data_IF_695644181206
#
_entry.id   IF_695644181206
#
_cell.length_a   1.000
_cell.length_b   1.000
_cell.length_c   1.000
_cell.angle_alpha   90.00
_cell.angle_beta   90.00
_cell.angle_gamma   90.00
#
_symmetry.space_group_name_H-M   'P 1'
#
loop_
_entity.id
_entity.type
_entity.pdbx_description
1 polymer ?
#
# COMPACT_ATOMS: atom_id res chain seq x y z
N UNK A 1 0.04 -25.08 -5.05
CA UNK A 1 -0.24 -25.34 -6.64
C UNK A 1 0.94 -24.55 -8.07
N UNK A 2 1.27 -25.32 -8.17
CA UNK A 2 2.52 -25.11 -9.22
C UNK A 2 1.81 -25.30 -11.31
N UNK A 3 2.21 -23.98 -12.09
CA UNK A 3 1.91 -23.93 -13.25
C UNK A 3 3.20 -23.84 -13.84
N UNK A 4 3.60 -24.80 -15.00
CA UNK A 4 4.85 -25.12 -15.70
C UNK A 4 4.36 -25.26 -16.77
N UNK A 5 5.02 -25.30 -18.29
CA UNK A 5 4.99 -25.39 -19.31
C UNK A 5 5.65 -24.88 -20.35
N UNK A 6 6.28 -24.97 -21.94
CA UNK A 6 6.82 -24.45 -22.21
C UNK A 6 6.57 -23.41 -23.05
N UNK A 7 5.02 -23.17 -23.15
CA UNK A 7 4.15 -22.50 -23.71
C UNK A 7 3.40 -21.47 -22.69
N UNK A 8 4.08 -21.88 -21.50
CA UNK A 8 3.32 -20.77 -20.52
C UNK A 8 4.03 -19.73 -19.96
N UNK A 9 2.80 -18.51 -20.47
CA UNK A 9 3.74 -16.77 -20.33
C UNK A 9 2.82 -16.68 -18.74
N UNK A 10 3.78 -16.16 -18.25
CA UNK A 10 2.98 -15.38 -16.87
C UNK A 10 3.88 -14.01 -16.53
N UNK A 11 2.82 -12.79 -16.03
CA UNK A 11 3.02 -11.65 -15.40
C UNK A 11 2.05 -11.46 -14.27
N UNK A 12 2.75 -10.52 -13.14
CA UNK A 12 2.55 -10.21 -12.30
C UNK A 12 2.51 -8.75 -11.83
N UNK A 13 1.49 -8.32 -11.48
CA UNK A 13 1.36 -6.74 -10.43
C UNK A 13 0.97 -7.18 -9.26
N UNK A 14 1.64 -5.48 -8.30
CA UNK A 14 0.59 -5.58 -7.23
C UNK A 14 0.38 -3.66 -7.20
N UNK A 15 -1.15 -3.67 -6.94
CA UNK A 15 -1.26 -2.40 -7.01
C UNK A 15 -1.45 -1.95 -5.35
N UNK A 16 -1.38 -1.38 -4.95
CA UNK A 16 -1.69 -0.13 -3.76
C UNK A 16 -2.53 0.83 -4.05
N UNK A 17 -2.02 2.33 -3.77
CA UNK A 17 -2.69 3.14 -4.27
C UNK A 17 -2.81 4.06 -2.54
N UNK A 18 -1.79 3.69 -1.56
CA UNK A 18 -1.93 4.22 -0.28
C UNK A 18 -0.78 5.30 -0.51
N UNK A 19 -0.84 7.04 -0.02
CA UNK A 19 0.29 7.25 -0.07
C UNK A 19 1.31 7.96 0.99
N UNK A 20 1.89 8.24 0.87
CA UNK A 20 2.75 8.72 2.64
C UNK A 20 2.57 10.16 2.91
N UNK A 21 2.30 9.94 3.62
CA UNK A 21 1.47 11.29 5.07
C UNK A 21 2.80 11.96 5.96
N UNK A 22 3.13 13.05 6.07
CA UNK A 22 3.90 13.96 6.76
C UNK A 22 4.86 13.52 6.43
N UNK A 23 5.94 13.42 7.48
CA UNK A 23 7.29 13.75 7.64
C UNK A 23 7.99 12.24 7.32
N UNK A 24 9.38 11.85 7.54
CA UNK A 24 9.98 10.79 7.96
C UNK A 24 10.49 10.61 8.88
N UNK A 25 10.08 9.50 9.61
CA UNK A 25 11.02 8.72 10.93
C UNK A 25 11.73 7.63 10.35
N UNK A 26 12.68 7.37 11.50
CA UNK A 26 13.86 6.47 11.33
C UNK A 26 13.22 5.12 11.72
N UNK A 27 13.43 4.23 11.69
CA UNK A 27 13.20 2.95 12.91
C UNK A 27 14.36 2.94 13.39
N UNK A 28 14.21 3.04 14.43
CA UNK A 28 15.51 3.06 16.16
C UNK A 28 15.15 1.66 16.60
N UNK A 29 14.27 0.58 16.53
CA UNK A 29 14.36 -0.25 17.32
C UNK A 29 13.08 -1.27 16.80
N UNK A 30 13.77 -1.93 16.69
CA UNK A 30 12.61 -2.85 16.06
C UNK A 30 12.78 -4.71 16.34
N UNK A 31 12.11 -5.69 16.47
CA UNK A 31 12.70 -7.03 16.52
C UNK A 31 11.42 -7.71 15.96
N UNK A 32 11.43 -8.60 14.56
CA UNK A 32 11.08 -9.08 13.97
C UNK A 32 9.44 -8.28 13.63
N UNK A 33 8.60 -8.50 13.66
CA UNK A 33 7.19 -7.91 14.06
C UNK A 33 6.87 -6.36 14.77
N UNK A 34 7.34 -6.78 15.47
CA UNK A 34 7.72 -5.70 17.01
C UNK A 34 8.00 -4.32 16.83
N UNK A 35 7.14 -3.30 16.13
CA UNK A 35 8.14 -2.24 15.94
C UNK A 35 8.50 -1.31 16.98
N UNK A 36 9.47 -1.17 17.78
CA UNK A 36 9.69 -0.72 19.30
C UNK A 36 10.05 0.71 19.33
N UNK A 37 10.46 1.41 18.41
CA UNK A 37 11.02 2.90 18.28
C UNK A 37 11.11 3.34 17.18
N UNK A 38 10.50 4.33 16.70
CA UNK A 38 10.32 5.47 15.99
C UNK A 38 11.19 7.28 16.33
N UNK A 39 12.53 7.21 15.33
CA UNK A 39 13.60 8.12 16.37
C UNK A 39 13.63 8.10 17.72
N UNK A 40 13.50 7.00 18.63
CA UNK A 40 13.98 6.79 19.65
C UNK A 40 12.59 7.17 20.63
N UNK A 41 11.42 7.18 20.20
CA UNK A 41 9.78 7.32 20.54
C UNK A 41 9.16 6.09 20.47
N UNK A 42 8.74 5.80 21.46
CA UNK A 42 7.68 4.40 21.56
C UNK A 42 6.98 4.56 20.01
N UNK A 43 6.73 3.32 19.41
CA UNK A 43 5.99 3.69 18.50
C UNK A 43 4.48 3.71 18.56
N UNK A 44 3.77 3.41 19.57
CA UNK A 44 2.47 3.78 19.95
C UNK A 44 2.11 5.11 20.23
N UNK A 45 3.39 5.93 20.71
CA UNK A 45 3.37 7.34 21.50
C UNK A 45 3.21 8.26 20.02
N UNK A 46 3.95 7.62 18.86
CA UNK A 46 3.87 8.50 17.66
C UNK A 46 2.61 8.51 16.60
N UNK A 47 1.92 7.18 16.60
CA UNK A 47 0.40 7.20 15.96
C UNK A 47 -0.44 8.03 17.32
N UNK A 48 0.23 8.04 18.08
CA UNK A 48 -1.20 8.20 19.40
C UNK A 48 -1.31 9.79 19.32
N UNK A 49 0.43 10.63 18.70
CA UNK A 49 0.59 12.39 19.11
C UNK A 49 -0.11 12.58 17.60
N UNK A 50 0.37 11.75 16.14
CA UNK A 50 -0.04 12.28 15.13
C UNK A 50 -1.60 11.45 14.53
N UNK A 51 -2.65 10.64 15.13
CA UNK A 51 -3.45 9.89 15.02
C UNK A 51 -4.56 10.09 15.72
N UNK A 52 -3.93 10.66 16.91
CA UNK A 52 -5.04 10.70 18.44
C UNK A 52 -5.76 9.20 18.46
N UNK A 53 -4.77 8.00 18.09
CA UNK A 53 -5.29 7.33 18.02
C UNK A 53 -5.07 6.19 19.47
N UNK A 54 -6.53 5.74 20.00
CA UNK A 54 -6.77 4.88 21.38
C UNK A 54 -5.62 3.60 21.29
N UNK A 55 -5.06 3.14 22.68
CA UNK A 55 -5.02 1.85 22.31
C UNK A 55 -6.36 0.96 22.88
N UNK A 56 -7.22 0.83 22.55
CA UNK A 56 -8.27 -0.54 23.07
C UNK A 56 -8.28 -1.20 21.99
N UNK A 57 -9.56 -1.92 21.69
CA UNK A 57 -10.11 -3.16 21.19
C UNK A 57 -10.33 -2.68 19.62
N UNK A 58 -10.14 -1.98 19.34
CA UNK A 58 -10.73 -0.74 18.16
C UNK A 58 -8.84 -0.38 17.28
N UNK A 59 -8.47 -0.80 18.01
CA UNK A 59 -6.72 -0.03 17.44
C UNK A 59 -6.78 -0.70 16.32
N UNK A 60 -6.25 -1.68 15.77
CA UNK A 60 -6.58 -1.99 14.41
C UNK A 60 -7.25 -1.65 13.23
N UNK A 61 -8.58 -1.41 13.63
CA UNK A 61 -9.56 -0.96 12.85
C UNK A 61 -9.23 1.01 12.69
N UNK A 62 -8.74 1.37 13.86
CA UNK A 62 -8.43 2.74 13.48
C UNK A 62 -6.91 3.12 13.16
N UNK A 63 -5.84 2.04 12.69
CA UNK A 63 -4.56 1.77 12.18
C UNK A 63 -4.66 1.37 10.68
N UNK A 64 -5.64 0.76 10.25
CA UNK A 64 -5.67 -0.17 9.19
C UNK A 64 -5.53 0.87 7.92
N UNK A 65 -6.07 2.20 7.80
CA UNK A 65 -6.09 3.34 6.92
C UNK A 65 -4.55 4.07 6.73
N UNK A 66 -4.02 3.60 8.16
CA UNK A 66 -2.71 4.60 8.29
C UNK A 66 -1.77 3.90 8.60
N UNK A 67 -1.48 2.60 7.25
CA UNK A 67 0.07 1.90 7.52
C UNK A 67 1.45 2.81 7.36
N UNK A 68 2.57 1.92 7.68
CA UNK A 68 3.57 2.23 7.26
C UNK A 68 4.39 1.91 6.06
N UNK A 69 4.24 3.46 5.20
CA UNK A 69 4.98 3.36 3.93
C UNK A 69 6.19 3.26 4.05
N UNK A 70 6.87 2.70 3.23
CA UNK A 70 8.47 3.09 3.16
C UNK A 70 8.76 1.80 1.53
N UNK A 71 9.78 2.38 0.90
CA UNK A 71 10.86 1.67 -0.35
C UNK A 71 11.78 0.81 0.15
N UNK A 72 11.52 -0.69 -0.13
CA UNK A 72 12.96 -1.73 -0.08
C UNK A 72 13.33 -2.00 -1.93
N UNK A 73 14.02 -1.94 -2.02
CA UNK A 73 14.84 -2.66 -2.97
C UNK A 73 13.68 -2.51 -4.38
N UNK A 74 13.68 -0.77 -4.29
CA UNK A 74 12.97 0.13 -5.33
C UNK A 74 11.44 -0.89 -5.45
N UNK A 75 10.52 -1.10 -4.20
CA UNK A 75 9.68 -1.79 -4.24
C UNK A 75 9.09 -0.68 -2.90
N UNK A 76 7.60 -0.82 -3.24
CA UNK A 76 6.90 0.27 -2.19
C UNK A 76 6.42 -0.88 -1.31
N UNK A 77 6.67 -0.87 0.24
CA UNK A 77 6.08 -1.50 1.00
C UNK A 77 5.02 -0.87 2.34
N UNK A 78 4.17 -1.73 2.00
CA UNK A 78 3.67 -1.35 3.31
C UNK A 78 3.40 -2.28 4.76
N UNK A 79 3.05 -1.91 5.91
CA UNK A 79 3.01 -2.62 6.96
C UNK A 79 1.91 -2.00 7.93
N UNK A 80 1.06 -2.81 8.24
CA UNK A 80 -0.35 -2.31 9.01
C UNK A 80 -0.23 -2.77 10.75
N UNK A 81 -0.14 -1.55 11.42
CA UNK A 81 -0.40 -2.05 12.59
C UNK A 81 -1.23 -2.64 13.25
N UNK A 82 -1.15 -3.82 13.99
CA UNK A 82 -2.28 -5.10 14.26
C UNK A 82 -2.80 -4.77 15.69
N UNK A 83 -1.90 -4.62 16.48
CA UNK A 83 -2.17 -4.15 17.55
C UNK A 83 -1.12 -3.28 18.10
N UNK A 84 -1.21 -2.93 19.34
CA UNK A 84 -0.34 -2.05 20.97
C UNK A 84 -0.11 -2.74 21.83
N UNK A 85 1.34 -2.58 22.46
CA UNK A 85 1.27 -3.56 23.21
C UNK A 85 1.93 -2.32 24.71
N UNK A 86 1.76 -3.03 25.84
CA UNK A 86 1.94 -2.51 26.95
C UNK A 86 3.27 -1.30 27.25
N UNK A 87 4.34 -1.87 26.67
CA UNK A 87 5.46 -1.33 26.53
C UNK A 87 5.48 0.13 25.90
N UNK A 88 3.98 0.01 24.88
CA UNK A 88 4.80 0.87 24.19
C UNK A 88 4.65 0.94 22.37
N UNK A 89 5.35 -0.58 22.25
CA UNK A 89 5.63 -1.00 21.38
C UNK A 89 4.12 -1.36 19.97
N UNK A 90 4.40 -1.78 19.04
CA UNK A 90 3.58 -2.06 18.13
C UNK A 90 3.58 -3.59 17.01
N UNK A 91 2.72 -5.00 17.51
CA UNK A 91 2.89 -5.37 16.00
C UNK A 91 2.65 -5.28 15.03
N UNK A 92 3.10 -5.56 14.04
CA UNK A 92 2.66 -4.74 12.71
C UNK A 92 2.99 -6.24 11.73
N UNK A 93 2.26 -6.24 10.81
CA UNK A 93 1.84 -7.63 9.88
C UNK A 93 3.35 -8.28 9.37
N UNK A 94 4.12 -7.66 9.41
CA UNK A 94 5.41 -8.35 9.04
C UNK A 94 6.62 -7.80 9.63
N UNK A 95 7.89 -7.77 9.09
CA UNK A 95 8.74 -7.60 10.15
C UNK A 95 9.46 -5.76 8.91
N UNK A 96 9.92 -5.49 9.80
CA UNK A 96 10.52 -3.63 9.46
C UNK A 96 11.86 -3.76 9.90
N UNK A 97 12.93 -3.98 9.44
CA UNK A 97 14.35 -3.68 9.85
C UNK A 97 14.66 -2.17 10.24
N UNK A 98 15.50 -2.39 11.65
CA UNK A 98 16.40 -1.06 12.01
C UNK A 98 17.35 -0.44 11.12
N UNK A 99 16.98 0.95 11.06
CA UNK A 99 17.58 2.27 9.94
C UNK A 99 16.30 2.43 8.48
N UNK A 100 15.66 1.60 8.50
CA UNK A 100 14.45 1.66 7.48
C UNK A 100 13.93 2.96 7.84
N UNK A 101 13.56 4.05 6.99
CA UNK A 101 12.69 5.23 7.21
C UNK A 101 11.25 4.96 6.08
N UNK A 102 10.95 4.59 7.34
CA UNK A 102 9.35 4.78 7.18
C UNK A 102 8.57 6.87 6.90
N UNK A 103 7.29 6.27 6.40
CA UNK A 103 6.14 7.33 6.34
C UNK A 103 5.08 6.77 7.09
N UNK A 104 4.07 7.27 8.04
CA UNK A 104 2.64 7.24 7.95
C UNK A 104 2.30 7.17 6.82
N UNK A 105 1.13 6.65 6.19
CA UNK A 105 0.47 6.44 4.65
C UNK A 105 -0.96 6.61 5.17
N UNK A 106 -1.69 6.58 4.14
CA UNK A 106 -3.59 6.86 4.30
C UNK A 106 -3.78 5.90 2.70
N UNK A 107 -4.83 5.55 2.98
CA UNK A 107 -5.35 4.79 1.88
C UNK A 107 -6.58 6.18 1.41
N UNK A 108 -6.19 6.30 -0.04
CA UNK A 108 -6.60 7.26 -0.78
C UNK A 108 -7.75 6.69 -1.72
N UNK A 109 -9.23 6.62 -1.76
CA UNK A 109 -9.68 5.70 -2.75
C UNK A 109 -9.86 6.24 -3.84
N UNK A 110 -9.22 7.76 -4.68
CA UNK A 110 -9.58 7.75 -5.88
C UNK A 110 -8.33 7.71 -6.46
N UNK A 111 -7.08 7.58 -5.60
CA UNK A 111 -5.59 6.84 -6.58
C UNK A 111 -5.72 5.26 -6.66
N UNK A 112 -6.48 4.68 -4.97
CA UNK A 112 -6.94 3.26 -5.31
C UNK A 112 -6.81 3.24 -6.47
N UNK A 113 -8.55 3.62 -6.98
CA UNK A 113 -9.21 3.11 -8.29
C UNK A 113 -8.12 3.56 -9.66
N UNK A 114 -7.57 4.93 -9.48
CA UNK A 114 -6.82 5.07 -10.58
C UNK A 114 -6.02 4.16 -11.12
N UNK A 115 -5.23 3.90 -9.69
CA UNK A 115 -4.34 2.66 -9.89
C UNK A 115 -4.77 1.61 -10.62
N UNK A 116 -5.84 0.53 -9.83
CA UNK A 116 -6.51 -0.08 -10.19
C UNK A 116 -6.73 -0.65 -11.90
N UNK A 117 -7.38 1.20 -12.28
CA UNK A 117 -7.33 1.33 -13.88
C UNK A 117 -6.31 1.44 -14.42
N UNK A 118 -5.06 1.94 -14.24
CA UNK A 118 -4.00 1.92 -15.01
C UNK A 118 -3.33 0.19 -14.97
N UNK A 119 -3.17 -0.35 -13.80
CA UNK A 119 -2.70 -1.24 -13.80
C UNK A 119 -3.66 -2.61 -14.52
N UNK A 120 -4.68 -2.51 -14.48
CA UNK A 120 -5.49 -3.47 -15.53
C UNK A 120 -5.66 -3.29 -16.82
N UNK A 121 -5.59 -2.08 -17.83
CA UNK A 121 -4.90 -1.98 -19.13
C UNK A 121 -3.38 -2.49 -19.21
N UNK A 122 -2.92 -2.72 -18.38
CA UNK A 122 -1.40 -3.38 -18.71
C UNK A 122 -1.38 -5.03 -18.42
N UNK A 123 -2.36 -5.41 -17.64
CA UNK A 123 -3.40 -6.85 -17.71
C UNK A 123 -3.69 -6.90 -19.06
N UNK A 124 -4.74 -6.32 -19.25
CA UNK A 124 -5.51 -6.59 -20.75
C UNK A 124 -4.47 -6.30 -21.88
N UNK A 125 -2.99 -5.19 -22.07
CA UNK A 125 -2.12 -5.83 -22.42
C UNK A 125 -1.27 -6.88 -22.83
N UNK A 126 -1.41 -7.96 -22.20
CA UNK A 126 -0.92 -9.18 -21.65
C UNK A 126 -1.84 -10.18 -22.66
N UNK A 127 -2.85 -9.70 -22.10
CA UNK A 127 -3.84 -11.26 -23.02
C UNK A 127 -3.66 -12.42 -22.08
N UNK A 128 -4.14 -12.06 -21.09
CA UNK A 128 -4.15 -13.42 -19.96
C UNK A 128 -5.59 -14.38 -20.72
N UNK A 129 -5.12 -15.59 -20.10
CA UNK A 129 -6.06 -16.78 -20.56
C UNK A 129 -6.92 -16.83 -19.16
N UNK A 130 -6.21 -16.55 -17.76
CA UNK A 130 -6.29 -16.66 -16.85
C UNK A 130 -5.72 -15.24 -15.85
N UNK A 131 -6.58 -15.09 -14.47
CA UNK A 131 -5.96 -13.96 -13.81
C UNK A 131 -6.16 -14.85 -11.76
N UNK A 132 -5.16 -14.64 -11.55
CA UNK A 132 -5.19 -15.35 -10.17
C UNK A 132 -5.32 -13.91 -9.64
N UNK A 133 -5.88 -13.79 -8.47
CA UNK A 133 -6.39 -12.73 -7.94
C UNK A 133 -6.16 -12.74 -6.44
N UNK A 134 -5.20 -12.13 -5.37
CA UNK A 134 -4.76 -12.51 -3.88
C UNK A 134 -4.59 -10.57 -3.64
N UNK A 135 -5.95 -10.56 -2.79
CA UNK A 135 -6.13 -9.06 -2.20
C UNK A 135 -6.12 -9.36 -0.63
N UNK A 136 -5.68 -7.96 -0.28
CA UNK A 136 -5.29 -8.54 1.26
C UNK A 136 -6.68 -7.96 1.80
N UNK A 137 -6.92 -8.71 3.00
CA UNK A 137 -8.13 -8.80 3.98
C UNK A 137 -8.11 -7.02 4.36
N UNK A 138 -7.03 -6.59 4.45
CA UNK A 138 -7.17 -5.06 5.01
C UNK A 138 -7.95 -4.28 3.94
N UNK A 139 -7.67 -4.69 2.50
CA UNK A 139 -8.19 -3.42 1.44
C UNK A 139 -9.78 -4.19 1.30
N UNK A 140 -10.11 -5.00 1.69
CA UNK A 140 -11.49 -5.75 2.28
C UNK A 140 -12.47 -5.03 3.30
N UNK A 141 -11.82 -5.06 4.16
CA UNK A 141 -12.21 -3.78 5.36
C UNK A 141 -12.02 -2.42 4.77
N UNK A 142 -11.35 -1.64 3.92
CA UNK A 142 -11.22 -0.58 3.94
C UNK A 142 -12.63 -0.21 3.32
N UNK A 143 -12.77 -1.41 1.86
CA UNK A 143 -14.26 -1.10 1.14
C UNK A 143 -15.65 -1.99 1.89
N UNK A 144 -15.53 -1.28 3.18
CA UNK A 144 -16.69 -2.14 3.85
C UNK A 144 -17.81 -1.55 3.45
N UNK A 145 -18.27 -0.52 2.64
CA UNK A 145 -19.53 -0.11 2.25
C UNK A 145 -19.63 -0.02 0.93
N UNK A 146 -18.90 -1.54 -0.15
CA UNK A 146 -18.78 -1.45 -1.60
C UNK A 146 -18.60 -3.21 -1.29
N UNK A 147 -19.26 -3.28 -2.65
CA UNK A 147 -19.31 -5.33 -2.53
C UNK A 147 -18.13 -5.91 -2.88
N UNK A 148 -17.69 -6.89 -2.46
CA UNK A 148 -16.65 -7.85 -2.27
C UNK A 148 -15.79 -7.60 -3.94
N UNK A 149 -16.41 -7.73 -4.40
CA UNK A 149 -15.56 -7.52 -5.83
C UNK A 149 -15.70 -5.91 -6.27
N UNK A 150 -15.68 -5.09 -5.54
CA UNK A 150 -15.76 -3.19 -6.28
C UNK A 150 -13.87 -3.64 -6.87
N UNK A 151 -13.63 -3.58 -6.55
CA UNK A 151 -11.55 -3.34 -6.55
C UNK A 151 -11.09 -4.11 -7.77
N UNK A 152 -11.93 -5.23 -7.46
CA UNK A 152 -11.47 -6.20 -8.50
C UNK A 152 -12.34 -6.46 -10.21
N UNK A 153 -13.31 -5.88 -10.14
CA UNK A 153 -14.02 -6.22 -11.16
C UNK A 153 -13.14 -6.09 -12.59
N UNK A 154 -12.40 -4.89 -12.49
CA UNK A 154 -11.71 -4.49 -13.59
C UNK A 154 -10.75 -5.28 -14.59
N UNK A 155 -10.55 -6.18 -13.26
CA UNK A 155 -9.33 -7.50 -13.97
C UNK A 155 -10.59 -8.58 -14.18
N UNK A 156 -11.73 -8.83 -13.71
CA UNK A 156 -12.53 -9.78 -13.90
C UNK A 156 -13.64 -9.78 -15.31
N UNK A 157 -13.28 -8.76 -16.05
CA UNK A 157 -14.04 -8.32 -17.34
C UNK A 157 -12.48 -8.58 -18.42
N UNK A 158 -11.66 -8.86 -17.68
CA UNK A 158 -10.50 -9.12 -18.78
C UNK A 158 -10.31 -10.46 -19.03
N UNK A 159 -10.13 -11.94 -18.20
CA UNK A 159 -10.00 -12.66 -18.35
C UNK A 159 -11.09 -13.72 -17.19
N UNK A 160 -11.36 -14.96 -16.91
CA UNK A 160 -11.95 -15.69 -16.29
C UNK A 160 -10.47 -15.46 -14.98
N UNK A 161 -11.45 -15.02 -13.41
CA UNK A 161 -10.31 -15.06 -12.36
C UNK A 161 -10.86 -16.05 -11.01
N UNK A 162 -9.81 -16.35 -10.66
CA UNK A 162 -10.11 -16.95 -9.51
C UNK A 162 -9.24 -16.45 -8.31
N UNK A 163 -9.31 -16.49 -6.66
CA UNK A 163 -8.19 -15.88 -5.90
C UNK A 163 -9.33 -16.06 -4.48
N UNK A 164 -8.40 -15.45 -3.09
CA UNK A 164 -9.27 -14.91 -1.97
C UNK A 164 -8.99 -14.27 -1.34
N UNK A 165 -9.10 -13.64 -0.48
CA UNK A 165 -8.60 -12.76 0.78
C UNK A 165 -7.41 -12.86 1.62
N UNK A 166 -6.53 -12.36 1.88
CA UNK A 166 -4.86 -13.27 2.39
C UNK A 166 -4.61 -12.06 3.17
N UNK A 167 -3.60 -12.47 4.16
CA UNK A 167 -2.98 -11.60 5.09
C UNK A 167 -1.82 -11.18 5.20
N UNK A 168 -1.34 -11.26 3.56
CA UNK A 168 -0.36 -10.94 3.19
C UNK A 168 0.33 -11.72 1.94
N UNK A 169 0.73 -11.36 1.24
CA UNK A 169 0.81 -11.15 -0.25
C UNK A 169 1.96 -11.36 -0.71
N UNK A 170 2.75 -12.89 -1.52
CA UNK A 170 4.48 -12.62 -1.65
C UNK A 170 4.26 -12.69 -3.08
N UNK A 171 5.42 -11.41 -3.73
CA UNK A 171 5.44 -11.34 -4.96
C UNK A 171 7.27 -10.99 -5.16
N UNK A 172 7.59 -11.68 -6.04
CA UNK A 172 8.80 -11.57 -6.92
C UNK A 172 8.89 -10.17 -7.95
N UNK A 173 9.57 -9.21 -7.78
CA UNK A 173 10.03 -7.91 -8.38
C UNK A 173 11.39 -7.88 -8.80
N UNK A 174 11.67 -7.94 -9.77
CA UNK A 174 13.18 -7.55 -10.08
C UNK A 174 14.14 -8.29 -9.34
N UNK A 175 13.58 -9.62 -9.40
CA UNK A 175 14.64 -10.50 -8.61
C UNK A 175 14.42 -10.81 -7.00
N UNK A 176 14.10 -9.61 -6.70
CA UNK A 176 13.66 -9.81 -4.80
C UNK A 176 12.85 -10.75 -4.45
N UNK A 177 12.27 -11.50 -3.79
CA UNK A 177 11.10 -12.00 -3.08
C UNK A 177 10.51 -10.85 -1.77
N UNK A 178 9.67 -10.08 -2.26
CA UNK A 178 9.18 -9.31 -0.61
C UNK A 178 7.78 -9.57 -0.53
N UNK A 179 7.85 -9.35 1.22
CA UNK A 179 5.84 -9.81 1.26
C UNK A 179 5.33 -8.26 1.56
N UNK A 180 4.65 -8.70 0.32
CA UNK A 180 3.27 -7.13 0.56
C UNK A 180 1.78 -7.27 1.40
N UNK A 181 1.77 -6.07 2.16
CA UNK A 181 0.43 -5.87 2.66
C UNK A 181 -0.74 -5.03 2.41
N UNK A 182 -1.64 -4.69 2.54
CA UNK A 182 -2.86 -3.96 1.91
C UNK A 182 -2.04 -3.59 0.45
N UNK A 183 -1.84 -4.89 0.13
CA UNK A 183 -2.12 -4.57 -1.72
C UNK A 183 -3.28 -5.70 -2.56
N UNK A 184 -2.98 -5.59 -3.48
CA UNK A 184 -3.93 -6.55 -4.59
C UNK A 184 -2.95 -6.78 -5.39
N UNK A 185 -2.35 -8.20 -5.47
CA UNK A 185 -1.52 -9.33 -6.32
C UNK A 185 -2.55 -9.68 -6.99
N UNK A 186 -2.05 -9.50 -8.41
CA UNK A 186 -2.45 -10.45 -10.12
C UNK A 186 -1.47 -11.00 -10.40
N UNK A 187 -1.56 -12.83 -10.87
CA UNK A 187 -0.73 -13.33 -11.39
C UNK A 187 -1.19 -13.60 -12.77
N UNK A 188 -1.48 -12.85 -13.68
CA UNK A 188 -2.08 -12.93 -14.93
C UNK A 188 -1.46 -14.35 -15.48
N UNK A 189 -1.75 -15.33 -16.73
CA UNK A 189 -1.00 -16.28 -17.41
C UNK A 189 -2.04 -16.72 -18.26
N UNK A 190 -0.99 -16.82 -19.32
CA UNK A 190 -1.78 -17.03 -20.93
C UNK A 190 -0.63 -18.12 -21.16
N UNK A 191 -1.43 -19.30 -22.15
CA UNK A 191 -0.90 -20.44 -23.19
C UNK A 191 -0.77 -20.08 -24.44
N UNK A 192 0.35 -20.17 -25.16
CA UNK A 192 0.86 -19.48 -26.34
C UNK A 192 0.81 -18.37 -26.83
N UNK A 193 0.73 -17.91 -28.13
CA UNK A 193 0.82 -16.61 -28.72
C UNK A 193 -0.05 -15.78 -27.75
N UNK A 194 0.28 -14.45 -27.86
CA UNK A 194 -0.68 -12.97 -27.31
C UNK A 194 -1.75 -13.00 -28.01
N UNK A 195 -2.96 -12.76 -27.40
CA UNK A 195 -4.29 -12.62 -27.97
C UNK A 195 -4.44 -11.27 -27.98
N UNK A 196 -5.44 -11.05 -28.94
CA UNK A 196 -5.37 -9.40 -28.99
C UNK A 196 -6.38 -9.30 -27.67
N UNK A 197 -6.32 -7.73 -27.25
CA UNK A 197 -6.83 -7.92 -25.95
C UNK A 197 -8.52 -7.73 -25.97
N UNK A 198 -9.09 -8.34 -25.32
CA UNK A 198 -11.13 -8.78 -24.80
C UNK A 198 -10.79 -7.45 -24.11
N UNK A 199 -11.80 -6.52 -24.71
CA UNK A 199 -11.74 -4.48 -24.51
C UNK A 199 -11.27 -4.10 -22.85
N UNK A 200 -11.34 -2.95 -23.13
CA UNK A 200 -10.81 -2.46 -22.09
C UNK A 200 -11.71 -2.32 -21.01
N UNK A 201 -11.54 -2.70 -19.73
CA UNK A 201 -12.50 -2.65 -18.72
C UNK A 201 -12.94 -1.28 -18.80
N UNK A 202 -14.64 -0.76 -18.88
CA UNK A 202 -14.71 0.47 -18.28
C UNK A 202 -15.27 -0.10 -17.01
N UNK A 203 -14.62 0.59 -15.69
CA UNK A 203 -15.30 0.92 -14.85
C UNK A 203 -16.16 2.11 -15.43
N UNK A 204 -18.00 1.88 -14.72
CA UNK A 204 -18.99 2.59 -15.50
C UNK A 204 -18.19 3.88 -14.73
N UNK A 205 -18.30 5.18 -15.25
CA UNK A 205 -18.13 6.29 -14.47
C UNK A 205 -19.13 6.57 -13.65
N UNK A 206 -19.84 5.96 -12.53
CA UNK A 206 -20.25 5.86 -11.84
C UNK A 206 -19.87 7.06 -10.61
N UNK A 207 -20.32 8.14 -11.22
CA UNK A 207 -19.66 9.21 -9.98
C UNK A 207 -18.35 9.42 -9.79
N UNK A 208 -18.06 9.80 -11.00
CA UNK A 208 -16.37 10.77 -10.95
C UNK A 208 -16.97 11.69 -9.71
N UNK A 209 -16.01 11.81 -8.78
CA UNK A 209 -16.61 12.40 -7.30
C UNK A 209 -16.04 13.66 -7.92
N UNK A 210 -17.79 14.52 -8.18
CA UNK A 210 -18.28 16.10 -8.50
C UNK A 210 -17.15 16.71 -7.63
N UNK A 211 -16.42 16.28 -6.17
CA UNK A 211 -15.48 16.51 -5.30
C UNK A 211 -14.39 16.08 -5.01
N UNK A 212 -13.26 16.44 -4.83
CA UNK A 212 -12.18 15.73 -4.32
C UNK A 212 -12.67 15.52 -2.47
N UNK A 213 -12.48 13.88 -2.08
CA UNK A 213 -13.13 13.97 -0.64
C UNK A 213 -12.22 14.88 0.37
N UNK A 214 -12.72 15.56 1.14
CA UNK A 214 -11.99 16.41 2.37
C UNK A 214 -10.86 15.70 2.91
N UNK A 215 -10.23 14.18 3.16
CA UNK A 215 -9.58 13.79 3.69
C UNK A 215 -8.57 13.92 2.64
N UNK A 216 -8.59 13.42 1.35
CA UNK A 216 -7.79 13.74 0.33
C UNK A 216 -6.90 15.07 0.05
N UNK A 217 -7.55 16.19 0.58
CA UNK A 217 -7.61 17.55 0.10
C UNK A 217 -6.70 17.94 1.82
N UNK A 218 -7.40 17.58 2.87
CA UNK A 218 -6.06 17.74 4.04
C UNK A 218 -4.95 17.07 4.12
N UNK A 219 -4.91 15.53 3.49
CA UNK A 219 -4.04 14.88 3.32
C UNK A 219 -2.82 15.84 2.45
N UNK A 220 -3.19 16.01 1.14
CA UNK A 220 -2.48 16.96 0.37
C UNK A 220 -1.93 18.46 0.71
N UNK A 221 -3.22 18.74 1.78
CA UNK A 221 -2.48 20.04 2.04
C UNK A 221 -1.23 19.90 3.83
N UNK A 222 -1.64 18.74 4.56
CA UNK A 222 -0.40 17.94 5.57
C UNK A 222 0.68 17.90 4.31
N UNK A 223 0.72 17.30 3.44
CA UNK A 223 1.61 16.65 2.64
C UNK A 223 2.81 17.79 2.00
N UNK A 224 2.12 18.64 1.40
CA UNK A 224 2.96 20.23 1.39
C UNK A 224 3.24 20.85 2.22
N UNK A 225 2.62 21.12 3.56
CA UNK A 225 3.35 22.14 4.37
C UNK A 225 4.40 21.39 5.24
N UNK A 226 4.01 20.31 4.67
CA UNK A 226 5.68 19.26 5.71
C UNK A 226 6.63 18.73 4.97
N UNK A 227 7.00 19.27 3.66
CA UNK A 227 7.59 19.43 2.71
C UNK A 227 8.87 20.86 2.64
N UNK A 228 7.12 21.69 3.20
CA UNK A 228 8.06 23.24 3.22
C UNK A 228 8.57 23.42 4.60
N UNK A 229 8.21 22.86 5.29
CA UNK A 229 9.04 22.83 6.59
C UNK A 229 10.30 22.22 6.92
N UNK A 230 10.07 21.27 5.53
CA UNK A 230 11.78 20.11 5.54
C UNK A 230 12.71 21.33 5.03
N UNK A 231 12.12 21.59 3.94
CA UNK A 231 12.97 22.46 3.21
C UNK A 231 13.44 23.83 4.22
N UNK A 232 12.47 24.21 4.72
CA UNK A 232 13.01 25.47 5.97
C UNK A 232 14.19 25.33 6.66
N UNK A 233 13.98 24.19 6.98
CA UNK A 233 14.94 23.33 8.52
C UNK A 233 16.19 23.41 7.58
N UNK A 234 16.53 22.84 6.76
CA UNK A 234 17.50 22.29 5.97
C UNK A 234 18.28 24.15 5.40
N UNK A 235 17.33 24.98 4.62
CA UNK A 235 17.79 26.30 4.97
C UNK A 235 18.72 26.90 6.01
N UNK A 236 17.71 26.72 6.93
CA UNK A 236 18.40 27.34 8.01
C UNK A 236 19.11 26.69 8.66
N UNK A 237 19.65 25.34 8.89
CA UNK A 237 20.53 24.43 9.04
C UNK A 237 21.93 24.75 8.35
N UNK A 238 21.61 25.25 6.50
CA UNK A 238 23.02 25.51 5.70
C UNK A 238 23.40 27.14 6.60
N UNK A 239 22.10 27.62 6.61
CA UNK A 239 22.63 29.64 7.28
C UNK A 239 23.95 29.13 8.56
N UNK A 240 23.51 28.49 9.91
CA UNK A 240 24.10 28.31 10.74
C UNK A 240 25.27 27.12 10.64
N UNK A 241 25.58 26.57 9.63
CA UNK A 241 27.14 25.87 9.34
C UNK A 241 27.66 27.32 8.56
N UNK A 242 27.14 28.28 8.33
CA UNK A 242 27.85 29.21 7.52
C UNK A 242 28.29 30.38 8.63
N UNK A 243 27.78 30.15 9.66
CA UNK A 243 28.10 31.12 10.48
C UNK A 243 29.37 31.14 12.02
N UNK A 244 29.31 29.81 11.96
CA UNK A 244 29.99 29.14 12.65
C UNK A 244 31.49 29.11 11.79
#
# INVERSE_FOLDING_TARGET
>A
VFYGGDDLHVDSINVTGWKPLGRKFHVTKSDGSILQELDGIPAYDVYRKYLNIRNDENFFYHTLEFPLFYEHNDTTILRTPVASNADGSITMTSDIDIGSVVRISYGDPGTIIESIRHDSKKIAQFGPDLLHIFSCAARRTFWTDKEPTYEISPFQEIAPSCGFFSHGEFLRTSGNLNQHNVTLVIAAMREGERKEPIGTATLSNENSMLKVPLVSRLATFISVTSLELEEMNMKLEHVNEKLK
#
